data_IF_304713477579
#
_entry.id   IF_304713477579
#
_cell.length_a   1.000
_cell.length_b   1.000
_cell.length_c   1.000
_cell.angle_alpha   90.00
_cell.angle_beta   90.00
_cell.angle_gamma   90.00
#
_symmetry.space_group_name_H-M   'P 1'
#
loop_
_entity.id
_entity.type
_entity.pdbx_description
1 polymer ?
#
# COMPACT_ATOMS: atom_id res chain seq x y z
N UNK A 1 -16.26 0.09 -6.03
CA UNK A 1 -17.59 -0.51 -4.38
C UNK A 1 -18.17 -1.70 -4.79
N UNK A 2 -18.99 -2.13 -6.23
CA UNK A 2 -20.24 -3.17 -6.21
C UNK A 2 -19.45 -4.76 -5.76
N UNK A 3 -18.35 -4.74 -5.92
CA UNK A 3 -17.51 -6.15 -5.65
C UNK A 3 -17.70 -6.37 -4.40
N UNK A 4 -17.10 -5.69 -3.45
CA UNK A 4 -17.52 -5.61 -1.78
C UNK A 4 -18.60 -5.86 -1.50
N UNK A 5 -19.82 -5.47 -1.75
CA UNK A 5 -21.32 -5.24 -1.60
C UNK A 5 -21.74 -6.54 -2.17
N UNK A 6 -21.26 -7.31 -3.78
CA UNK A 6 -21.84 -8.46 -4.01
C UNK A 6 -21.14 -9.49 -3.17
N UNK A 7 -20.64 -9.48 -2.48
CA UNK A 7 -19.53 -10.79 -1.72
C UNK A 7 -19.99 -10.77 -0.51
N UNK A 8 -20.38 -9.83 0.02
CA UNK A 8 -20.64 -9.81 1.48
C UNK A 8 -21.07 -10.53 1.98
N UNK A 9 -22.05 -11.55 1.67
CA UNK A 9 -22.55 -13.04 2.64
C UNK A 9 -20.94 -13.77 2.75
N UNK A 10 -20.31 -13.71 1.75
CA UNK A 10 -18.83 -14.67 1.28
C UNK A 10 -18.26 -14.46 2.46
N UNK A 11 -17.91 -12.92 3.48
CA UNK A 11 -16.93 -12.82 4.16
C UNK A 11 -17.29 -13.01 5.77
N UNK A 12 -18.52 -13.68 6.08
CA UNK A 12 -18.97 -14.34 6.96
C UNK A 12 -18.83 -12.82 8.08
N UNK A 13 -17.76 -13.23 9.39
CA UNK A 13 -17.80 -11.80 10.48
C UNK A 13 -16.50 -11.40 10.11
N UNK A 14 -16.06 -11.18 8.56
CA UNK A 14 -14.69 -10.24 8.23
C UNK A 14 -15.48 -9.26 7.74
N UNK A 15 -14.99 -7.95 8.26
CA UNK A 15 -15.17 -6.69 8.12
C UNK A 15 -14.07 -6.27 6.77
N UNK A 16 -15.21 -6.23 5.60
CA UNK A 16 -14.76 -6.13 4.42
C UNK A 16 -15.15 -4.37 4.20
N UNK A 17 -13.79 -3.44 3.79
CA UNK A 17 -14.49 -2.11 3.30
C UNK A 17 -14.16 -1.86 2.25
N UNK A 18 -14.18 -0.96 1.03
CA UNK A 18 -13.70 -0.31 -0.40
C UNK A 18 -13.82 1.04 -0.04
N UNK A 19 -12.47 1.59 -0.03
CA UNK A 19 -12.05 3.12 0.25
C UNK A 19 -11.30 3.78 -1.44
N UNK A 20 -11.62 4.86 -1.84
CA UNK A 20 -10.83 5.74 -2.50
C UNK A 20 -9.75 5.99 -1.87
N UNK A 21 -8.88 5.94 -2.14
CA UNK A 21 -6.92 6.47 -1.43
C UNK A 21 -6.53 6.39 -2.75
N UNK A 22 -6.05 8.05 -2.66
CA UNK A 22 -5.54 8.62 -3.85
C UNK A 22 -3.42 9.17 -2.85
N UNK A 23 -3.17 8.86 -3.50
CA UNK A 23 -1.68 8.35 -3.12
C UNK A 23 -1.26 9.71 -2.94
N UNK A 24 -1.49 10.91 -4.05
CA UNK A 24 -0.92 12.22 -3.64
C UNK A 24 -1.87 13.44 -3.02
N UNK A 25 -2.90 12.43 -2.02
CA UNK A 25 -3.76 13.20 -1.14
C UNK A 25 -3.36 12.75 -0.07
N UNK A 26 -3.99 13.72 0.96
CA UNK A 26 -4.09 13.46 2.44
C UNK A 26 -4.85 11.53 3.08
N UNK A 27 -4.51 11.21 3.86
CA UNK A 27 -4.88 9.69 4.05
C UNK A 27 -5.95 10.36 5.32
N UNK A 28 -7.00 9.66 5.11
CA UNK A 28 -7.86 9.69 6.47
C UNK A 28 -7.10 9.15 7.45
N UNK A 29 -7.42 9.74 8.47
CA UNK A 29 -7.32 9.37 9.97
C UNK A 29 -7.52 8.10 10.59
N UNK A 30 -8.26 7.52 10.39
CA UNK A 30 -8.96 6.31 10.31
C UNK A 30 -8.06 5.29 10.00
N UNK A 31 -7.51 5.48 8.62
CA UNK A 31 -6.31 4.84 8.21
C UNK A 31 -5.13 4.40 8.64
N UNK A 32 -4.97 5.80 9.29
CA UNK A 32 -3.27 5.83 9.61
C UNK A 32 -3.10 4.74 10.44
N UNK A 33 -1.65 4.19 10.37
CA UNK A 33 -1.04 3.23 11.17
C UNK A 33 -2.00 1.41 11.38
N UNK A 34 -3.25 1.95 10.69
CA UNK A 34 -4.13 0.68 11.21
C UNK A 34 -3.78 -0.66 10.44
N UNK A 35 -3.00 -0.64 9.48
CA UNK A 35 -2.68 -2.15 8.87
C UNK A 35 -1.44 -3.17 9.36
N UNK A 36 -1.55 -4.15 9.48
CA UNK A 36 -0.26 -4.89 9.71
C UNK A 36 -0.05 -5.51 8.39
N UNK A 37 -0.45 -5.66 7.24
CA UNK A 37 0.02 -5.44 6.20
C UNK A 37 -0.80 -5.07 5.04
N UNK A 38 0.12 -4.89 3.82
CA UNK A 38 0.07 -3.70 2.93
C UNK A 38 0.05 -4.86 1.70
N UNK A 39 -0.92 -4.91 0.37
CA UNK A 39 -0.78 -5.95 -0.60
C UNK A 39 -0.71 -4.77 -1.77
N UNK A 40 0.44 -4.70 -2.66
CA UNK A 40 0.18 -3.90 -3.71
C UNK A 40 0.87 -4.47 -4.93
N UNK A 41 -0.20 -4.57 -6.17
CA UNK A 41 0.26 -5.47 -7.17
C UNK A 41 0.64 -4.31 -8.52
N UNK A 42 1.51 -4.74 -9.22
CA UNK A 42 2.24 -3.67 -10.48
C UNK A 42 1.50 -2.34 -10.13
N UNK A 43 2.11 -1.85 -8.86
CA UNK A 43 2.01 -0.36 -8.70
C UNK A 43 2.67 0.88 -9.11
N UNK A 44 4.05 -0.10 -9.21
CA UNK A 44 5.10 1.13 -9.39
C UNK A 44 5.82 1.29 -11.02
N UNK A 45 4.47 1.21 -11.62
CA UNK A 45 4.92 1.97 -13.03
C UNK A 45 5.35 3.28 -13.50
N UNK A 46 4.35 3.76 -12.83
CA UNK A 46 4.18 5.74 -12.97
C UNK A 46 5.33 6.16 -12.12
N UNK A 47 6.56 6.35 -12.11
CA UNK A 47 7.94 6.81 -11.31
C UNK A 47 7.31 8.00 -11.05
N UNK A 48 6.48 8.99 -11.44
CA UNK A 48 5.69 10.44 -10.75
C UNK A 48 5.33 10.38 -9.71
N UNK A 49 4.73 9.11 -9.37
CA UNK A 49 3.97 9.04 -8.24
C UNK A 49 4.89 7.71 -6.84
N UNK A 50 6.32 8.03 -7.12
CA UNK A 50 7.00 6.33 -6.15
C UNK A 50 6.97 6.99 -5.36
N UNK A 51 6.61 8.61 -4.73
CA UNK A 51 7.29 9.17 -3.69
C UNK A 51 6.04 9.41 -2.92
N UNK A 52 5.06 9.68 -3.59
CA UNK A 52 3.52 9.95 -2.70
C UNK A 52 2.81 8.57 -2.41
N UNK A 53 3.26 7.43 -3.42
CA UNK A 53 3.22 5.87 -3.09
C UNK A 53 4.09 5.24 -1.67
N UNK A 54 5.34 5.96 -1.66
CA UNK A 54 6.12 5.55 -0.56
C UNK A 54 5.89 5.70 1.09
N UNK A 55 5.02 7.89 0.60
CA UNK A 55 4.45 8.00 1.85
C UNK A 55 3.15 7.87 2.53
N UNK A 56 2.20 7.22 1.34
CA UNK A 56 1.09 6.16 1.54
C UNK A 56 0.92 5.13 2.13
N UNK A 57 2.10 4.31 1.61
CA UNK A 57 2.92 2.83 2.61
C UNK A 57 3.65 3.27 3.77
N UNK A 58 3.99 4.28 4.10
CA UNK A 58 4.94 4.77 5.22
C UNK A 58 3.29 4.52 6.28
N UNK A 59 2.27 5.75 6.06
CA UNK A 59 1.57 6.83 6.79
C UNK A 59 0.46 5.47 7.27
N UNK A 60 0.03 4.20 6.68
CA UNK A 60 -0.93 3.33 6.48
C UNK A 60 -0.37 1.93 7.13
N UNK A 61 1.13 1.96 7.18
CA UNK A 61 1.55 0.40 8.29
C UNK A 61 1.42 1.18 9.46
N UNK A 62 1.20 -0.47 9.81
CA UNK A 62 1.03 0.20 11.68
C UNK A 62 2.48 0.01 12.10
N UNK A 63 2.79 0.83 13.17
CA UNK A 63 3.81 1.32 13.83
C UNK A 63 4.26 -0.05 14.61
N UNK A 64 4.82 -1.53 14.16
CA UNK A 64 4.80 -2.60 14.78
C UNK A 64 5.87 -3.37 13.59
N UNK A 65 6.61 -4.09 14.60
CA UNK A 65 7.73 -4.63 14.31
C UNK A 65 7.61 -5.67 13.45
N UNK A 66 5.86 -6.24 13.33
CA UNK A 66 5.53 -7.50 12.37
C UNK A 66 5.00 -7.20 11.08
N UNK A 67 4.98 -5.52 11.59
CA UNK A 67 3.75 -5.47 10.04
C UNK A 67 5.09 -4.88 8.85
N UNK A 68 4.10 -5.50 7.49
CA UNK A 68 4.86 -5.06 6.46
C UNK A 68 4.23 -4.91 5.27
N UNK A 69 5.13 -4.23 4.26
CA UNK A 69 4.46 -3.85 3.35
C UNK A 69 4.88 -5.30 1.89
N UNK A 70 3.94 -6.00 1.12
CA UNK A 70 4.40 -6.71 0.25
C UNK A 70 4.28 -6.14 -1.34
N UNK A 71 5.23 -6.03 -1.96
CA UNK A 71 5.05 -5.38 -3.50
C UNK A 71 5.68 -6.34 -4.56
N UNK A 72 4.12 -6.54 -5.22
CA UNK A 72 4.41 -7.95 -6.67
C UNK A 72 4.12 -6.84 -7.72
N UNK A 73 5.32 -7.22 -8.64
CA UNK A 73 4.77 -6.81 -9.75
C UNK A 73 5.87 -7.49 -11.09
N UNK A 74 5.59 -7.51 -12.38
CA UNK A 74 6.68 -7.64 -13.48
C UNK A 74 7.83 -6.68 -13.56
N UNK A 75 8.93 -7.23 -13.82
CA UNK A 75 10.46 -6.62 -13.75
C UNK A 75 9.96 -5.50 -14.87
N UNK A 76 9.61 -4.44 -14.79
CA UNK A 76 9.74 -3.09 -15.70
C UNK A 76 10.65 -1.98 -15.99
N UNK A 77 11.91 -2.51 -16.40
CA UNK A 77 12.48 -1.82 -16.64
C UNK A 77 13.34 -1.17 -15.12
N UNK A 78 13.66 -0.10 -14.76
CA UNK A 78 14.51 -0.12 -13.48
C UNK A 78 13.48 0.44 -12.04
N UNK A 79 11.96 0.53 -12.70
CA UNK A 79 10.50 1.22 -11.93
C UNK A 79 10.51 0.64 -10.49
N UNK A 80 10.59 -0.91 -10.61
CA UNK A 80 10.60 -1.23 -9.12
C UNK A 80 11.66 -0.93 -8.01
N UNK A 81 13.36 -0.83 -8.62
CA UNK A 81 13.95 -0.79 -8.35
C UNK A 81 14.12 1.06 -7.48
N UNK A 82 14.24 1.83 -8.42
CA UNK A 82 13.65 3.56 -8.25
C UNK A 82 12.99 3.69 -6.98
N UNK A 83 11.36 2.61 -6.78
CA UNK A 83 10.77 2.76 -6.10
C UNK A 83 11.03 2.20 -4.68
N UNK A 84 12.15 1.03 -4.82
CA UNK A 84 13.09 0.95 -2.98
C UNK A 84 13.67 1.81 -3.19
N UNK A 85 14.49 2.71 -3.91
CA UNK A 85 15.57 4.06 -3.64
C UNK A 85 14.47 4.77 -2.03
N UNK A 86 12.91 4.93 -3.22
CA UNK A 86 12.21 5.89 -2.27
C UNK A 86 11.68 5.62 -1.23
N UNK A 87 11.34 3.96 -0.95
CA UNK A 87 11.07 3.33 0.44
C UNK A 87 12.19 3.57 1.50
N UNK A 88 13.10 3.22 0.67
CA UNK A 88 14.65 4.02 2.19
C UNK A 88 14.78 5.22 2.44
N UNK A 89 14.27 6.41 1.83
CA UNK A 89 14.09 7.53 2.14
C UNK A 89 13.07 7.51 3.38
N UNK A 90 12.46 7.14 3.20
CA UNK A 90 10.97 6.75 4.13
C UNK A 90 11.60 6.39 5.92
N UNK A 91 12.96 5.19 5.69
CA UNK A 91 12.89 4.90 7.09
C UNK A 91 12.35 3.43 7.10
N UNK A 92 11.73 3.27 6.54
CA UNK A 92 11.20 1.84 6.19
C UNK A 92 12.81 0.90 5.35
N UNK A 93 13.04 -0.17 6.18
CA UNK A 93 13.70 -1.23 5.81
C UNK A 93 12.54 -2.47 4.28
N UNK A 94 13.86 -2.92 3.61
CA UNK A 94 12.97 -3.73 2.73
C UNK A 94 13.83 -4.80 2.42
N UNK A 95 13.07 -6.06 1.98
CA UNK A 95 13.81 -7.35 2.05
C UNK A 95 13.23 -7.93 0.55
N UNK A 96 14.62 -8.15 -0.60
CA UNK A 96 14.23 -8.46 -1.77
C UNK A 96 14.22 -9.78 -2.55
#
# INVERSE_FOLDING_TARGET
>A
MHNVDNNGELFGDTKVKSVILHWDQEIKLELENSFDVIVASDCTFFKEFHESLARVVKRLLKRSKASEAIFLGPKRGDSLHKFIERIRETGLNYDA
#
